data_IF_019608848618
#
_entry.id   IF_019608848618
#
_cell.length_a   1.000
_cell.length_b   1.000
_cell.length_c   1.000
_cell.angle_alpha   90.00
_cell.angle_beta   90.00
_cell.angle_gamma   90.00
#
_symmetry.space_group_name_H-M   'P 1'
#
loop_
_entity.id
_entity.type
_entity.pdbx_description
1 polymer ?
#
# COMPACT_ATOMS: atom_id res chain seq x y z
N UNK A 1 20.14 -41.63 76.21
CA UNK A 1 20.81 -40.27 75.84
C UNK A 1 21.14 -39.88 74.86
N UNK A 2 20.61 -39.63 73.75
CA UNK A 2 20.64 -39.66 72.36
C UNK A 2 20.24 -38.49 71.43
N UNK A 3 21.79 -37.63 71.74
CA UNK A 3 21.90 -36.37 70.82
C UNK A 3 21.51 -36.28 69.55
N UNK A 4 20.46 -35.72 69.07
CA UNK A 4 20.66 -35.11 67.35
C UNK A 4 20.82 -33.57 67.17
N UNK A 5 21.91 -34.05 66.43
CA UNK A 5 22.42 -32.87 65.68
C UNK A 5 21.65 -32.78 64.43
N UNK A 6 21.33 -31.38 64.46
CA UNK A 6 20.39 -30.60 63.00
C UNK A 6 21.61 -30.08 62.60
N UNK A 7 21.29 -30.78 61.12
CA UNK A 7 22.55 -29.65 60.07
C UNK A 7 21.57 -28.67 59.60
N UNK A 8 21.57 -27.62 59.56
CA UNK A 8 21.51 -26.55 58.67
C UNK A 8 22.07 -26.60 57.50
N UNK A 9 21.14 -26.77 56.19
CA UNK A 9 21.53 -26.42 54.76
C UNK A 9 21.36 -25.12 54.83
N UNK A 10 22.38 -24.24 54.35
CA UNK A 10 21.93 -22.74 53.83
C UNK A 10 21.88 -23.18 52.23
N UNK A 11 20.47 -22.99 51.66
CA UNK A 11 20.92 -22.79 50.36
C UNK A 11 20.85 -21.11 49.61
N UNK A 12 22.08 -21.25 48.67
CA UNK A 12 22.58 -19.75 48.34
C UNK A 12 22.27 -20.04 46.64
N UNK A 13 20.67 -19.10 46.97
CA UNK A 13 19.90 -18.76 45.59
C UNK A 13 21.00 -17.36 44.56
N UNK A 14 21.08 -18.56 43.77
CA UNK A 14 22.10 -17.72 42.59
C UNK A 14 21.19 -17.14 41.93
N UNK A 15 20.92 -15.35 41.86
CA UNK A 15 19.76 -14.84 41.12
C UNK A 15 20.62 -14.16 39.90
N UNK A 16 20.49 -15.25 38.84
CA UNK A 16 21.06 -15.04 37.12
C UNK A 16 20.10 -13.69 37.07
N UNK A 17 20.49 -12.57 36.72
CA UNK A 17 20.47 -11.30 36.22
C UNK A 17 20.61 -11.63 34.52
N UNK A 18 19.23 -12.22 33.71
CA UNK A 18 19.09 -12.03 32.74
C UNK A 18 19.58 -10.56 31.91
N UNK A 19 20.60 -9.52 31.97
CA UNK A 19 20.63 -8.98 30.88
C UNK A 19 20.19 -8.59 29.47
N UNK A 20 19.12 -8.24 29.00
CA UNK A 20 18.29 -8.15 27.98
C UNK A 20 19.20 -6.72 27.38
N UNK A 21 19.54 -7.43 26.58
CA UNK A 21 20.37 -6.41 25.33
C UNK A 21 19.24 -6.11 24.67
N UNK A 22 18.87 -5.11 24.70
CA UNK A 22 18.15 -3.95 23.61
C UNK A 22 18.86 -3.72 22.63
N UNK A 23 18.80 -4.64 21.58
CA UNK A 23 19.06 -4.36 20.00
C UNK A 23 18.71 -3.10 19.42
N UNK A 24 18.81 -1.54 19.37
CA UNK A 24 19.14 -0.50 19.14
C UNK A 24 17.87 -0.47 17.83
N UNK A 25 16.65 -0.51 17.62
CA UNK A 25 15.86 -0.21 16.23
C UNK A 25 17.02 0.73 15.42
N UNK A 26 17.03 0.27 14.44
CA UNK A 26 17.68 0.81 12.69
C UNK A 26 16.79 1.41 12.89
N UNK A 27 16.40 2.88 12.93
CA UNK A 27 16.35 3.71 12.58
C UNK A 27 15.93 3.97 11.13
N UNK A 28 15.39 3.55 10.27
CA UNK A 28 14.99 3.49 8.96
C UNK A 28 15.21 5.19 8.50
N UNK A 29 16.25 5.54 7.48
CA UNK A 29 16.90 6.72 7.18
C UNK A 29 15.60 7.88 6.50
N UNK A 30 14.95 8.74 7.55
CA UNK A 30 13.90 9.64 7.20
C UNK A 30 14.28 10.96 6.29
N UNK A 31 13.66 10.56 5.25
CA UNK A 31 14.04 11.37 4.00
C UNK A 31 13.17 12.75 4.67
N UNK A 32 13.83 14.12 4.40
CA UNK A 32 13.78 15.10 4.92
C UNK A 32 12.88 15.92 3.59
N UNK A 33 11.77 16.28 3.83
CA UNK A 33 11.00 16.82 2.60
C UNK A 33 10.84 18.35 2.30
N UNK A 34 11.61 18.98 3.25
CA UNK A 34 12.12 20.26 2.96
C UNK A 34 12.50 20.42 1.45
N UNK A 35 11.86 21.56 1.26
CA UNK A 35 12.27 22.36 0.13
C UNK A 35 12.07 21.73 -1.64
N UNK A 36 11.26 20.08 -1.21
CA UNK A 36 10.57 19.64 -2.39
C UNK A 36 9.22 19.70 -2.10
N UNK A 37 8.62 19.78 -3.94
CA UNK A 37 7.70 20.93 -3.90
C UNK A 37 6.77 19.43 -4.56
N UNK A 38 7.23 18.27 -5.15
CA UNK A 38 6.91 17.65 -6.11
C UNK A 38 6.84 16.12 -5.03
N UNK A 39 5.50 15.53 -4.92
CA UNK A 39 5.31 14.34 -4.33
C UNK A 39 5.38 13.55 -5.45
N UNK A 40 5.70 11.97 -5.59
CA UNK A 40 6.09 11.50 -6.81
C UNK A 40 5.45 9.73 -6.20
N UNK A 41 4.32 9.95 -6.29
CA UNK A 41 3.28 8.85 -5.99
C UNK A 41 2.95 7.35 -7.37
N UNK A 42 3.05 6.31 -6.90
CA UNK A 42 3.08 5.42 -7.47
C UNK A 42 1.64 4.08 -7.09
N UNK A 43 1.15 3.74 -7.95
CA UNK A 43 -0.08 2.45 -7.61
C UNK A 43 0.58 1.06 -8.02
N UNK A 44 0.89 0.12 -7.84
CA UNK A 44 1.22 -0.98 -8.10
C UNK A 44 0.27 -2.38 -7.52
N UNK A 45 -0.17 -3.09 -8.64
CA UNK A 45 -0.84 -4.12 -8.32
C UNK A 45 0.34 -5.19 -8.44
N UNK A 46 1.01 -5.76 -7.45
CA UNK A 46 2.30 -6.77 -7.43
C UNK A 46 1.45 -8.40 -7.64
N UNK A 47 0.36 -8.31 -7.77
CA UNK A 47 -0.02 -10.22 -8.35
C UNK A 47 0.90 -10.90 -7.11
N UNK A 48 0.77 -10.57 -5.86
CA UNK A 48 1.56 -11.30 -4.97
C UNK A 48 3.03 -11.88 -4.87
N UNK A 49 3.62 -10.87 -5.88
CA UNK A 49 5.00 -10.71 -6.27
C UNK A 49 5.42 -11.98 -7.43
N UNK A 50 4.08 -12.73 -7.99
CA UNK A 50 4.37 -13.31 -8.97
C UNK A 50 4.36 -12.60 -10.41
N UNK A 51 5.59 -12.75 -10.92
CA UNK A 51 5.52 -12.10 -12.63
C UNK A 51 5.01 -12.92 -13.74
N UNK A 52 4.80 -12.83 -14.72
CA UNK A 52 3.94 -13.12 -16.21
C UNK A 52 4.85 -14.26 -16.47
N UNK A 53 6.28 -14.58 -15.80
CA UNK A 53 7.10 -16.20 -15.70
C UNK A 53 6.35 -17.11 -14.64
N UNK A 54 5.79 -16.58 -13.78
CA UNK A 54 4.74 -17.75 -12.94
C UNK A 54 5.80 -17.62 -11.89
N UNK A 55 6.63 -17.03 -11.47
CA UNK A 55 7.98 -17.01 -10.61
C UNK A 55 7.43 -16.14 -9.42
N UNK A 56 7.54 -16.45 -7.91
CA UNK A 56 7.15 -15.51 -6.92
C UNK A 56 9.11 -14.45 -6.79
N UNK A 57 8.70 -13.28 -6.80
CA UNK A 57 10.29 -12.61 -6.65
C UNK A 57 10.32 -11.46 -6.13
N UNK A 58 9.88 -10.88 -4.73
CA UNK A 58 9.67 -9.87 -4.37
C UNK A 58 11.17 -9.01 -4.82
N UNK A 59 12.49 -9.16 -4.70
CA UNK A 59 13.26 -8.40 -5.47
C UNK A 59 13.47 -7.80 -6.68
N UNK A 60 12.54 -8.41 -7.72
CA UNK A 60 12.31 -7.92 -8.87
C UNK A 60 10.98 -6.86 -8.49
N UNK A 61 9.99 -6.84 -7.76
CA UNK A 61 9.20 -5.89 -7.46
C UNK A 61 9.77 -5.07 -7.21
N UNK A 62 10.66 -4.90 -5.96
CA UNK A 62 11.27 -4.12 -5.16
C UNK A 62 12.28 -3.60 -6.63
N UNK A 63 13.22 -3.81 -7.49
CA UNK A 63 13.75 -3.01 -8.06
C UNK A 63 12.68 -2.27 -9.21
N UNK A 64 11.88 -2.86 -9.69
CA UNK A 64 10.77 -1.64 -10.23
C UNK A 64 10.32 -1.01 -9.85
N UNK A 65 10.11 -0.74 -8.25
CA UNK A 65 9.64 0.28 -7.26
C UNK A 65 10.75 1.65 -7.21
N UNK A 66 12.14 0.54 -6.79
CA UNK A 66 13.03 1.70 -6.94
C UNK A 66 13.86 2.58 -8.05
N UNK A 67 13.63 2.03 -8.96
CA UNK A 67 13.88 2.70 -10.26
C UNK A 67 13.30 3.44 -10.20
N UNK A 68 11.73 3.56 -9.97
CA UNK A 68 10.98 4.90 -10.77
C UNK A 68 11.15 6.19 -9.40
N UNK A 69 11.89 5.97 -8.07
CA UNK A 69 12.13 6.59 -6.89
C UNK A 69 10.62 7.37 -6.05
N UNK A 70 9.49 6.43 -5.91
CA UNK A 70 8.71 6.97 -5.55
C UNK A 70 8.65 7.39 -4.25
N UNK A 71 7.99 8.56 -3.78
CA UNK A 71 8.09 8.88 -2.46
C UNK A 71 7.07 8.16 -1.21
N UNK A 72 5.59 7.52 -2.28
CA UNK A 72 4.44 7.10 -1.47
C UNK A 72 4.16 6.01 -3.00
N UNK A 73 3.67 4.79 -2.43
CA UNK A 73 3.43 3.59 -3.24
C UNK A 73 2.25 2.56 -2.83
N UNK A 74 1.52 2.72 -3.45
CA UNK A 74 0.01 1.97 -2.96
C UNK A 74 -0.04 0.07 -3.64
N UNK A 75 -0.19 -0.40 -2.82
CA UNK A 75 0.17 -1.60 -3.07
C UNK A 75 -1.29 -2.73 -2.96
N UNK A 76 -1.38 -3.31 -4.48
CA UNK A 76 -2.31 -4.27 -4.13
C UNK A 76 -2.23 -5.80 -4.48
N UNK A 77 -2.85 -6.74 -3.76
CA UNK A 77 -2.88 -8.08 -4.17
C UNK A 77 -1.41 -8.17 -3.26
N UNK A 78 -1.20 -8.19 -2.19
CA UNK A 78 -0.40 -7.90 -1.09
C UNK A 78 -0.76 -9.43 0.10
N UNK A 79 -0.25 -10.59 0.02
CA UNK A 79 0.16 -11.85 0.83
C UNK A 79 1.01 -10.95 2.49
N UNK A 80 0.58 -12.16 2.96
CA UNK A 80 1.25 -11.97 4.22
C UNK A 80 1.21 -13.21 5.24
N UNK A 81 2.33 -14.13 5.00
CA UNK A 81 1.88 -14.97 5.87
C UNK A 81 0.99 -16.26 5.04
N UNK A 82 1.08 -16.12 3.70
CA UNK A 82 0.32 -16.87 2.82
C UNK A 82 0.70 -18.36 2.19
N UNK A 83 0.32 -19.50 2.43
CA UNK A 83 1.08 -20.43 1.62
C UNK A 83 1.62 -20.84 0.18
N UNK A 84 0.40 -20.16 -0.69
CA UNK A 84 0.92 -19.87 -1.93
C UNK A 84 2.36 -18.77 -1.89
N UNK A 85 2.24 -18.00 -1.37
CA UNK A 85 3.45 -17.29 -1.46
C UNK A 85 5.02 -17.38 -0.14
N UNK A 86 5.05 -19.26 -0.21
CA UNK A 86 5.74 -19.58 0.81
C UNK A 86 6.01 -18.82 2.13
N UNK A 87 4.36 -18.40 3.00
CA UNK A 87 4.47 -17.94 4.05
C UNK A 87 5.13 -16.67 4.38
N UNK A 88 5.51 -16.57 2.95
CA UNK A 88 6.51 -14.59 3.27
C UNK A 88 5.24 -13.26 3.93
N UNK A 89 6.02 -13.06 4.47
CA UNK A 89 5.22 -11.28 4.50
C UNK A 89 5.87 -10.39 3.80
N UNK A 90 5.11 -10.03 2.57
CA UNK A 90 5.39 -9.51 1.05
C UNK A 90 5.98 -8.30 1.90
N UNK A 91 4.91 -7.55 2.37
CA UNK A 91 5.00 -5.76 2.60
C UNK A 91 6.46 -5.72 3.94
N UNK A 92 7.09 -6.64 4.48
CA UNK A 92 8.15 -6.40 5.31
C UNK A 92 8.93 -6.48 4.40
N UNK A 93 9.04 -7.47 3.84
CA UNK A 93 10.57 -7.66 2.29
C UNK A 93 10.70 -6.36 1.89
N UNK A 94 9.30 -5.98 1.02
CA UNK A 94 9.06 -5.04 0.23
C UNK A 94 9.97 -3.81 1.16
N UNK A 95 9.55 -3.62 2.10
CA UNK A 95 9.76 -2.41 2.62
C UNK A 95 11.80 -2.64 2.80
N UNK A 96 11.99 -3.54 3.73
CA UNK A 96 13.20 -3.81 3.88
C UNK A 96 13.80 -3.50 2.33
N UNK A 97 13.79 -4.20 1.33
CA UNK A 97 14.25 -4.18 0.02
C UNK A 97 14.20 -2.35 -0.91
N UNK A 98 13.22 -2.00 -0.27
CA UNK A 98 13.16 -0.29 -0.92
C UNK A 98 13.42 0.83 0.16
N UNK A 99 14.28 0.26 1.56
CA UNK A 99 14.37 1.08 2.45
C UNK A 99 12.75 2.12 3.30
N UNK A 100 11.71 1.72 3.01
CA UNK A 100 10.85 2.71 3.13
C UNK A 100 9.97 2.34 4.69
N UNK A 101 9.18 2.90 4.22
CA UNK A 101 8.14 2.73 6.04
C UNK A 101 6.64 2.06 5.38
N UNK A 102 6.12 1.18 6.06
CA UNK A 102 5.14 0.57 5.31
C UNK A 102 3.76 0.69 6.04
N UNK A 103 2.48 0.13 5.85
CA UNK A 103 0.98 0.01 6.58
C UNK A 103 0.70 -0.74 5.72
N UNK A 104 0.10 -1.84 5.99
CA UNK A 104 -0.72 -3.19 5.76
C UNK A 104 -2.01 -3.11 5.95
N UNK A 105 -3.25 -3.91 4.96
CA UNK A 105 -4.43 -3.14 5.37
C UNK A 105 -4.58 -5.11 4.68
N UNK A 106 -5.37 -5.12 6.41
CA UNK A 106 -5.94 -7.26 6.00
C UNK A 106 -7.30 -7.22 5.46
N UNK A 107 -7.36 -7.10 4.69
CA UNK A 107 -8.95 -7.56 3.97
C UNK A 107 -9.63 -8.72 4.07
N UNK A 108 -8.86 -10.19 3.88
CA UNK A 108 -9.72 -11.23 4.11
C UNK A 108 -8.76 -12.10 4.51
N UNK A 109 -8.69 -13.48 4.96
CA UNK A 109 -8.01 -14.55 5.91
C UNK A 109 -7.94 -15.55 4.21
N UNK A 110 -6.40 -15.50 3.99
CA UNK A 110 -6.44 -16.60 3.04
C UNK A 110 -4.64 -17.48 2.80
N UNK A 111 -5.31 -19.37 2.84
CA UNK A 111 -4.49 -19.66 3.07
C UNK A 111 -3.41 -19.97 4.39
N UNK A 112 -4.23 -19.73 5.16
CA UNK A 112 -3.79 -19.58 7.01
C UNK A 112 -3.03 -18.21 7.13
N UNK A 113 -2.65 -17.22 6.16
CA UNK A 113 -2.34 -15.89 6.38
C UNK A 113 -3.50 -14.83 5.86
N UNK A 114 -2.46 -13.40 5.42
CA UNK A 114 -3.49 -12.38 5.57
C UNK A 114 -3.29 -12.12 4.04
N UNK A 115 -4.55 -11.67 3.38
CA UNK A 115 -4.31 -11.15 2.15
C UNK A 115 -5.16 -9.58 2.69
N UNK A 116 -4.17 -8.47 1.56
CA UNK A 116 -5.18 -7.09 1.23
C UNK A 116 -3.99 -6.41 0.73
N UNK A 117 -4.12 -4.70 1.01
CA UNK A 117 -3.49 -3.73 0.53
C UNK A 117 -2.52 -3.21 1.11
N UNK A 118 -1.43 -2.38 0.81
CA UNK A 118 -0.73 -2.00 1.39
C UNK A 118 -0.14 -0.69 0.98
N UNK A 119 0.75 -0.28 1.87
CA UNK A 119 0.91 1.49 1.56
C UNK A 119 2.74 1.36 1.89
N UNK A 120 3.34 1.79 1.07
CA UNK A 120 5.33 1.82 1.17
C UNK A 120 5.29 3.77 1.20
N UNK A 121 5.96 3.95 2.17
CA UNK A 121 6.71 5.36 2.45
C UNK A 121 7.41 5.70 2.77
N UNK A 122 8.64 6.82 2.00
CA UNK A 122 9.77 7.46 2.16
C UNK A 122 9.49 7.95 3.47
N UNK A 123 8.36 8.68 4.02
CA UNK A 123 8.29 9.43 5.36
C UNK A 123 7.65 8.83 6.03
N UNK A 124 7.80 8.63 7.15
CA UNK A 124 7.24 8.66 8.62
C UNK A 124 6.01 8.09 8.23
N UNK A 125 4.92 7.52 8.71
CA UNK A 125 3.76 7.14 9.05
C UNK A 125 3.41 7.34 9.94
N UNK A 126 2.30 8.77 10.15
CA UNK A 126 2.18 9.30 11.48
C UNK A 126 0.14 8.57 11.82
N UNK A 127 -0.41 8.55 11.31
CA UNK A 127 -1.39 7.42 11.54
C UNK A 127 -2.03 6.76 10.12
N UNK A 128 -2.48 5.65 10.57
CA UNK A 128 -2.92 4.53 9.60
C UNK A 128 -4.92 4.42 9.83
N UNK A 129 -5.46 4.45 9.13
CA UNK A 129 -7.20 3.90 8.75
C UNK A 129 -7.09 3.03 7.72
N UNK A 130 -7.68 1.71 8.47
CA UNK A 130 -8.49 0.67 7.25
C UNK A 130 -9.88 0.33 7.66
N UNK A 131 -10.10 0.47 6.68
CA UNK A 131 -11.68 0.57 6.10
C UNK A 131 -12.01 -1.04 4.97
N UNK A 132 -12.25 -2.44 5.78
CA UNK A 132 -13.06 -2.94 5.18
C UNK A 132 -14.33 -3.02 4.25
N UNK A 133 -14.17 -2.96 3.38
CA UNK A 133 -15.85 -2.63 2.42
C UNK A 133 -16.92 -3.98 2.81
N UNK A 134 -18.47 -3.35 2.83
CA UNK A 134 -19.15 -4.19 2.76
C UNK A 134 -19.41 -4.89 1.53
N UNK A 135 -19.88 -6.13 1.42
CA UNK A 135 -20.15 -6.91 0.30
C UNK A 135 -21.96 -6.97 0.02
N UNK A 136 -22.35 -6.87 -0.86
CA UNK A 136 -24.03 -6.88 -1.45
C UNK A 136 -24.31 -8.27 -1.88
N UNK A 137 -23.16 -9.18 -1.75
CA UNK A 137 -23.16 -10.74 -2.12
C UNK A 137 -22.05 -11.45 -1.89
N UNK A 138 -21.80 -12.51 -1.71
CA UNK A 138 -20.36 -13.07 -1.72
C UNK A 138 -19.84 -12.74 -2.52
N UNK A 139 -18.43 -12.55 -2.21
CA UNK A 139 -17.44 -11.71 -3.10
C UNK A 139 -16.19 -11.82 -2.54
N UNK A 140 -15.02 -11.53 -2.93
CA UNK A 140 -13.67 -11.68 -2.37
C UNK A 140 -13.86 -10.06 -1.90
N UNK A 141 -13.40 -9.93 -0.26
CA UNK A 141 -13.60 -9.13 0.10
C UNK A 141 -12.45 -8.02 0.27
N UNK A 142 -13.14 -6.97 -0.31
CA UNK A 142 -12.04 -6.22 -0.76
C UNK A 142 -11.89 -4.44 0.34
N UNK A 143 -11.28 -3.37 0.30
CA UNK A 143 -11.06 -2.36 1.59
C UNK A 143 -10.18 -1.74 0.95
N UNK A 144 -9.84 -0.30 1.74
CA UNK A 144 -9.04 0.08 1.37
C UNK A 144 -7.89 1.01 2.70
N UNK A 145 -6.93 1.51 2.42
CA UNK A 145 -6.09 2.01 3.91
C UNK A 145 -5.38 3.12 3.37
N UNK A 146 -6.03 4.50 4.15
CA UNK A 146 -5.13 5.50 4.31
C UNK A 146 -4.28 5.78 5.41
N UNK A 147 -3.00 6.34 5.22
CA UNK A 147 -2.50 6.87 5.54
C UNK A 147 -2.16 8.21 5.71
N UNK A 148 -1.40 9.09 6.89
CA UNK A 148 -1.05 10.43 6.88
C UNK A 148 0.51 10.73 6.76
N UNK A 149 1.12 10.95 6.13
CA UNK A 149 2.53 11.62 6.15
C UNK A 149 2.55 13.33 6.19
N UNK A 150 3.72 13.62 6.43
CA UNK A 150 4.11 15.06 5.97
C UNK A 150 4.95 14.86 5.06
N UNK A 151 4.79 16.27 4.39
CA UNK A 151 5.50 16.93 2.86
C UNK A 151 5.41 18.15 3.05
N UNK A 152 6.20 18.49 2.78
CA UNK A 152 6.74 19.82 2.75
C UNK A 152 6.07 21.13 3.38
N UNK A 153 5.84 20.65 5.10
CA UNK A 153 4.90 21.05 5.55
C UNK A 153 3.48 20.84 6.31
N UNK A 154 3.01 19.73 5.22
CA UNK A 154 1.57 19.79 5.21
C UNK A 154 0.86 18.40 5.73
N UNK A 155 0.01 18.10 6.00
CA UNK A 155 -0.74 16.34 6.33
C UNK A 155 -1.17 16.22 4.85
N UNK A 156 -0.90 15.02 4.34
CA UNK A 156 -0.80 14.72 3.51
C UNK A 156 -1.72 13.19 3.79
N UNK A 157 -2.89 12.82 2.84
CA UNK A 157 -3.37 11.79 3.28
C UNK A 157 -3.26 11.11 1.87
N UNK A 158 -2.41 9.86 2.08
CA UNK A 158 -2.50 9.12 0.77
C UNK A 158 -3.34 7.37 1.03
N UNK A 159 -4.12 7.24 -0.16
CA UNK A 159 -5.04 5.76 0.16
C UNK A 159 -5.10 5.02 -1.02
N UNK A 160 -4.20 3.70 -0.34
CA UNK A 160 -4.96 2.55 -1.78
C UNK A 160 -5.94 1.73 -1.14
N UNK A 161 -6.49 1.23 -2.43
CA UNK A 161 -8.03 0.16 -2.71
C UNK A 161 -7.32 -0.86 -3.72
N UNK A 162 -8.14 -1.71 -3.96
CA UNK A 162 -8.74 -2.84 -4.81
C UNK A 162 -10.19 -2.90 -4.67
N UNK A 163 -10.72 -2.60 -6.03
CA UNK A 163 -12.00 -2.93 -6.37
C UNK A 163 -12.35 -4.32 -6.54
N UNK A 164 -13.91 -4.47 -6.91
CA UNK A 164 -13.96 -5.74 -6.38
C UNK A 164 -13.81 -6.25 -8.24
N UNK A 165 -12.95 -7.43 -8.74
CA UNK A 165 -12.95 -7.17 -10.16
C UNK A 165 -14.17 -8.08 -11.04
N UNK A 166 -15.31 -8.85 -9.94
CA UNK A 166 -16.21 -9.81 -10.74
C UNK A 166 -17.59 -8.49 -11.02
N UNK A 167 -17.62 -7.98 -10.41
CA UNK A 167 -19.31 -7.64 -10.33
C UNK A 167 -18.93 -5.94 -10.73
N UNK A 168 -19.97 -5.13 -11.47
CA UNK A 168 -19.97 -3.58 -11.60
C UNK A 168 -20.25 -3.33 -10.49
N UNK A 169 -21.39 -3.77 -10.14
CA UNK A 169 -22.49 -2.87 -9.01
C UNK A 169 -21.15 -3.33 -7.68
N UNK A 170 -20.40 -4.20 -7.47
CA UNK A 170 -19.88 -4.31 -6.06
C UNK A 170 -18.84 -3.23 -6.40
N UNK A 171 -18.15 -2.94 -7.15
CA UNK A 171 -17.26 -1.61 -7.64
C UNK A 171 -17.80 -0.59 -6.99
N UNK A 172 -19.10 0.09 -7.87
CA UNK A 172 -19.83 1.17 -7.41
C UNK A 172 -20.14 1.04 -5.72
N UNK A 173 -20.44 0.25 -5.17
CA UNK A 173 -20.80 0.33 -3.79
C UNK A 173 -19.71 0.23 -2.93
N UNK A 174 -18.43 0.03 -3.46
CA UNK A 174 -17.24 -0.29 -2.85
C UNK A 174 -16.95 1.14 -3.06
N UNK A 175 -16.19 1.74 -4.03
CA UNK A 175 -16.35 3.36 -4.53
C UNK A 175 -17.35 4.29 -3.26
N UNK A 176 -18.58 3.84 -3.28
CA UNK A 176 -19.63 4.76 -2.37
C UNK A 176 -19.38 4.96 -1.14
N UNK A 177 -18.43 3.27 -0.45
CA UNK A 177 -18.59 3.49 0.44
C UNK A 177 -17.14 4.24 1.31
N UNK A 178 -15.72 4.18 0.12
CA UNK A 178 -14.73 4.60 0.14
C UNK A 178 -15.12 6.19 0.26
N UNK A 179 -15.80 7.29 -0.73
CA UNK A 179 -15.99 8.31 -0.92
C UNK A 179 -17.03 8.45 0.27
N UNK A 180 -17.38 8.05 1.35
CA UNK A 180 -17.91 8.53 2.59
C UNK A 180 -17.33 8.31 3.54
N UNK A 181 -16.28 7.29 3.63
CA UNK A 181 -14.75 7.52 4.54
C UNK A 181 -14.38 8.17 3.85
N UNK A 182 -13.55 8.65 3.40
CA UNK A 182 -13.06 9.57 2.75
C UNK A 182 -13.79 11.63 2.72
N UNK A 183 -15.04 11.52 3.70
CA UNK A 183 -15.80 12.61 3.81
C UNK A 183 -15.88 12.97 5.03
N UNK A 184 -14.93 14.48 5.07
CA UNK A 184 -14.50 15.31 5.71
C UNK A 184 -12.93 14.64 6.36
N UNK A 185 -12.36 13.76 5.48
CA UNK A 185 -11.06 13.86 5.48
C UNK A 185 -10.13 15.39 5.38
N UNK A 186 -9.17 16.18 6.15
CA UNK A 186 -8.73 17.44 5.89
C UNK A 186 -7.02 17.10 5.28
N UNK A 187 -7.06 18.38 4.37
CA UNK A 187 -5.94 18.30 3.80
C UNK A 187 -5.73 18.03 2.54
N UNK A 188 -4.63 17.87 1.17
CA UNK A 188 -4.41 17.10 0.41
C UNK A 188 -4.88 15.39 0.27
N UNK A 189 -5.79 14.75 -0.58
CA UNK A 189 -6.08 13.60 -0.47
C UNK A 189 -6.23 13.20 -1.97
N UNK A 190 -4.80 11.94 -1.94
CA UNK A 190 -4.85 11.16 -2.95
C UNK A 190 -4.96 9.77 -2.86
N UNK A 191 -6.04 9.20 -3.81
CA UNK A 191 -6.70 7.67 -3.91
C UNK A 191 -5.69 7.49 -4.94
N UNK A 192 -5.48 6.26 -4.73
CA UNK A 192 -4.50 4.88 -5.99
C UNK A 192 -5.13 3.66 -5.76
N UNK A 193 -5.27 2.89 -6.80
CA UNK A 193 -5.49 1.78 -6.83
C UNK A 193 -5.37 1.25 -7.93
N UNK A 194 -5.98 -0.19 -8.20
CA UNK A 194 -7.06 -1.45 -8.96
C UNK A 194 -8.04 -1.20 -8.72
N UNK A 195 -8.75 -0.25 -9.86
CA UNK A 195 -10.18 0.02 -9.48
C UNK A 195 -11.03 -1.33 -10.25
N UNK A 196 -10.70 -1.95 -10.90
CA UNK A 196 -11.01 -3.22 -12.16
C UNK A 196 -11.92 -2.59 -12.62
N UNK A 197 -12.26 -1.08 -13.02
CA UNK A 197 -13.01 -0.42 -13.66
C UNK A 197 -12.40 0.55 -14.94
N UNK A 198 -12.79 0.64 -15.92
CA UNK A 198 -12.46 1.26 -17.02
C UNK A 198 -12.84 2.73 -17.12
N UNK A 199 -12.30 3.77 -18.60
CA UNK A 199 -12.80 5.15 -17.83
C UNK A 199 -14.47 4.83 -18.66
N UNK A 200 -14.87 5.31 -18.25
CA UNK A 200 -16.30 5.63 -18.62
C UNK A 200 -17.20 4.13 -17.99
N UNK A 201 -16.52 3.78 -16.98
CA UNK A 201 -17.14 2.77 -16.05
C UNK A 201 -17.99 3.53 -14.98
N UNK A 202 -19.18 1.86 -14.27
CA UNK A 202 -19.47 3.61 -13.38
C UNK A 202 -19.31 4.17 -11.86
N UNK A 203 -18.44 2.91 -11.09
CA UNK A 203 -17.14 3.44 -10.36
C UNK A 203 -15.80 4.69 -10.84
N UNK A 204 -15.45 4.49 -11.95
CA UNK A 204 -14.37 5.73 -12.74
C UNK A 204 -15.83 6.89 -12.56
N UNK A 205 -16.84 7.10 -13.37
CA UNK A 205 -17.36 7.92 -12.76
C UNK A 205 -17.91 8.43 -11.36
N UNK A 206 -17.97 7.46 -11.10
CA UNK A 206 -18.38 7.96 -9.87
C UNK A 206 -17.30 8.74 -8.86
N UNK A 207 -15.96 8.21 -8.61
CA UNK A 207 -15.07 9.03 -8.46
C UNK A 207 -14.72 10.22 -8.95
N UNK A 208 -15.04 10.61 -10.34
CA UNK A 208 -14.81 11.85 -11.03
C UNK A 208 -15.37 12.61 -10.68
N UNK A 209 -16.72 12.82 -9.50
CA UNK A 209 -17.68 13.32 -8.90
C UNK A 209 -17.06 14.43 -8.07
N UNK A 210 -15.81 13.80 -7.11
CA UNK A 210 -15.37 14.75 -6.63
C UNK A 210 -13.47 14.39 -6.74
N UNK A 211 -12.85 14.30 -7.62
CA UNK A 211 -11.39 13.42 -7.98
C UNK A 211 -11.21 13.92 -9.64
N UNK A 212 -9.73 14.51 -9.32
CA UNK A 212 -9.26 14.21 -10.86
C UNK A 212 -8.56 12.67 -11.11
N UNK A 213 -8.55 12.63 -12.53
CA UNK A 213 -7.45 11.51 -12.74
C UNK A 213 -6.65 12.07 -13.30
N UNK A 214 -5.04 11.91 -12.71
CA UNK A 214 -3.57 12.50 -12.85
C UNK A 214 -3.12 12.21 -14.58
N UNK A 215 -4.06 10.88 -15.06
CA UNK A 215 -3.91 10.88 -16.44
C UNK A 215 -4.27 11.77 -17.58
N UNK A 216 -5.62 11.99 -17.02
CA UNK A 216 -6.00 12.86 -17.68
C UNK A 216 -5.66 14.50 -18.05
N UNK A 217 -5.23 15.12 -16.02
CA UNK A 217 -4.71 15.83 -15.92
C UNK A 217 -3.49 16.18 -17.00
N UNK A 218 -2.79 15.29 -16.91
CA UNK A 218 -1.33 15.52 -17.58
C UNK A 218 -1.33 15.37 -18.90
N UNK A 219 -2.50 15.40 -19.70
CA UNK A 219 -2.78 15.45 -21.06
C UNK A 219 -2.23 14.72 -21.75
N UNK A 220 -2.03 13.10 -21.20
CA UNK A 220 -1.02 11.93 -21.98
C UNK A 220 -2.15 11.85 -23.63
N UNK A 221 -1.43 11.35 -24.24
CA UNK A 221 -1.76 11.32 -25.73
C UNK A 221 -1.99 9.64 -25.26
N UNK A 222 -1.37 8.58 -25.02
CA UNK A 222 -1.46 7.05 -24.74
C UNK A 222 -2.70 6.79 -23.97
N UNK A 223 -3.50 6.27 -24.18
CA UNK A 223 -4.60 5.25 -23.52
C UNK A 223 -3.84 5.00 -21.82
N UNK A 224 -2.91 4.99 -21.88
CA UNK A 224 -2.69 4.45 -20.25
C UNK A 224 -2.96 3.30 -19.85
N UNK A 225 -2.76 2.21 -20.53
CA UNK A 225 -3.42 0.56 -20.15
C UNK A 225 -2.53 -0.02 -19.81
N UNK A 226 -2.67 -0.76 -17.97
CA UNK A 226 -2.34 -1.24 -17.20
C UNK A 226 -2.24 -2.34 -17.41
N UNK A 227 -3.09 -3.29 -17.82
CA UNK A 227 -3.43 -4.76 -17.67
C UNK A 227 -4.01 -5.08 -19.12
N UNK A 228 -3.48 -6.53 -19.56
CA UNK A 228 -2.25 -7.26 -19.24
C UNK A 228 -1.14 -6.86 -18.90
N UNK A 229 0.01 -6.86 -18.20
CA UNK A 229 1.62 -6.53 -18.76
C UNK A 229 1.91 -6.82 -19.50
N UNK A 230 1.78 -8.05 -20.59
CA UNK A 230 2.49 -8.44 -21.76
C UNK A 230 1.93 -8.14 -23.11
N UNK A 231 0.33 -7.23 -22.56
CA UNK A 231 -0.32 -6.87 -23.73
C UNK A 231 -1.13 -5.76 -23.50
N UNK A 232 -1.11 -4.61 -22.76
CA UNK A 232 -1.85 -3.61 -22.23
C UNK A 232 -3.53 -3.86 -23.15
N UNK A 233 -4.50 -4.09 -22.34
CA UNK A 233 -5.59 -3.38 -23.47
C UNK A 233 -6.47 -3.07 -22.50
N UNK A 234 -6.30 -3.18 -21.05
CA UNK A 234 -7.37 -2.13 -19.93
C UNK A 234 -6.33 -1.09 -19.23
N UNK A 235 -7.45 0.05 -18.94
CA UNK A 235 -6.46 0.52 -18.11
C UNK A 235 -7.52 0.63 -16.95
N UNK A 236 -7.12 -0.28 -16.00
CA UNK A 236 -8.10 -0.09 -14.32
C UNK A 236 -7.39 -0.04 -12.77
N UNK A 237 -5.54 0.48 -13.43
CA UNK A 237 -4.69 0.85 -12.22
C UNK A 237 -4.64 2.78 -12.28
N UNK A 238 -5.05 2.81 -11.43
CA UNK A 238 -5.41 4.91 -11.77
C UNK A 238 -4.76 5.95 -10.31
N UNK A 239 -3.98 7.13 -10.40
CA UNK A 239 -4.19 8.15 -9.38
C UNK A 239 -4.94 8.82 -9.73
N UNK A 240 -5.73 9.59 -8.66
CA UNK A 240 -6.91 10.72 -8.45
C UNK A 240 -6.13 11.21 -6.83
N UNK A 241 -6.57 12.72 -7.56
CA UNK A 241 -6.19 13.75 -6.87
C UNK A 241 -7.75 14.63 -6.39
N UNK A 242 -7.73 14.80 -5.38
CA UNK A 242 -9.14 15.64 -5.06
C UNK A 242 -9.42 16.96 -5.34
N UNK A 243 -10.10 17.48 -6.47
CA UNK A 243 -10.32 18.40 -6.57
C UNK A 243 -10.45 19.64 -5.80
N UNK A 244 -10.42 19.93 -4.80
CA UNK A 244 -10.33 20.63 -4.17
C UNK A 244 -9.58 21.00 -3.14
N UNK A 245 -8.11 20.30 -3.15
CA UNK A 245 -6.85 20.19 -2.42
C UNK A 245 -5.86 20.75 -3.18
N UNK A 246 -5.96 21.62 -4.47
CA UNK A 246 -5.26 22.16 -5.18
C UNK A 246 -3.90 21.44 -5.72
N UNK A 247 -3.95 20.19 -5.63
CA UNK A 247 -2.76 19.09 -6.31
C UNK A 247 -3.18 19.43 -8.20
N UNK A 248 -1.80 19.69 -8.45
CA UNK A 248 -1.17 19.65 -10.17
C UNK A 248 -0.56 18.25 -10.37
N UNK A 249 -1.34 17.60 -10.98
CA UNK A 249 -0.53 16.86 -11.85
C UNK A 249 0.66 17.59 -12.72
N UNK A 250 1.65 16.96 -12.69
CA UNK A 250 2.91 17.78 -13.86
C UNK A 250 3.45 16.37 -15.05
N UNK A 251 2.72 15.08 -14.37
CA UNK A 251 3.14 14.19 -15.57
C UNK A 251 2.89 12.68 -14.73
N UNK A 252 2.14 12.00 -15.55
CA UNK A 252 1.87 10.47 -15.53
C UNK A 252 2.72 9.27 -16.80
N UNK A 253 3.22 8.55 -15.71
CA UNK A 253 3.48 7.20 -17.02
C UNK A 253 3.46 6.29 -16.25
N UNK A 254 3.49 4.93 -17.00
CA UNK A 254 3.24 3.72 -16.92
C UNK A 254 4.71 3.35 -16.89
N UNK A 255 4.90 1.84 -16.28
CA UNK A 255 6.20 1.89 -16.06
C UNK A 255 6.28 0.21 -17.04
N UNK A 256 6.78 0.12 -17.68
CA UNK A 256 6.77 -1.11 -18.65
C UNK A 256 7.97 -2.44 -17.94
N UNK A 257 6.98 -3.10 -17.77
CA UNK A 257 7.38 -4.39 -16.26
C UNK A 257 6.64 -5.89 -16.94
N UNK A 258 7.29 -6.71 -16.60
CA UNK A 258 6.66 -8.10 -16.54
C UNK A 258 6.54 -9.10 -15.27
N UNK A 259 7.35 -8.13 -14.13
CA UNK A 259 6.91 -8.06 -12.63
C UNK A 259 5.97 -8.64 -12.00
N UNK A 260 4.80 -8.23 -12.64
CA UNK A 260 3.53 -8.27 -12.19
C UNK A 260 2.69 -8.67 -13.77
N UNK A 261 1.28 -8.96 -13.37
CA UNK A 261 0.38 -8.66 -14.60
C UNK A 261 0.09 -7.41 -14.79
N UNK A 262 0.25 -6.55 -13.89
CA UNK A 262 -0.26 -5.30 -14.01
C UNK A 262 1.41 -4.43 -14.50
N UNK A 263 0.82 -3.28 -15.15
CA UNK A 263 1.88 -2.03 -15.03
C UNK A 263 1.61 -0.95 -14.53
N UNK A 264 2.67 -0.53 -13.22
CA UNK A 264 3.12 0.26 -12.07
C UNK A 264 2.30 1.74 -13.23
N UNK A 265 1.39 2.55 -12.43
CA UNK A 265 1.13 3.76 -12.71
C UNK A 265 1.94 4.72 -11.61
N UNK A 266 2.54 5.53 -12.60
CA UNK A 266 3.56 6.57 -11.71
C UNK A 266 3.34 8.11 -11.72
N UNK A 267 2.81 8.89 -10.91
CA UNK A 267 2.16 10.35 -11.12
C UNK A 267 3.37 10.74 -10.32
N UNK A 268 3.72 12.35 -10.80
CA UNK A 268 4.27 12.99 -10.31
C UNK A 268 3.51 14.61 -10.28
N UNK A 269 2.83 14.57 -8.44
CA UNK A 269 1.92 15.77 -7.90
C UNK A 269 2.84 16.80 -7.29
N UNK A 270 2.48 18.31 -7.61
CA UNK A 270 2.46 19.77 -7.72
C UNK A 270 1.12 19.88 -6.15
N UNK A 271 2.29 19.90 -5.03
CA UNK A 271 1.26 20.48 -3.97
C UNK A 271 1.59 22.48 -3.95
N UNK A 272 0.55 22.68 -4.23
CA UNK A 272 -0.20 24.24 -4.28
C UNK A 272 -0.79 24.93 -2.64
#
# INVERSE_FOLDING_TARGET
>A
MISRRVAFFIFSIALLGTLAFAVPAERLPTSSSAGKKTLRVMTYNIHVGVGMDKKLDLQRTAEVINAEHPDLVGLQEVDRGVKRTEVKDEIAELAKLTAMNYAFAHNLDYQGGQYGVAILSRYPIKQIDHRKYENRREAERRGMIRVEIEFAGRTINFVTTHLDYQFEDGRVFETEQMLKFLEGVKGPLIVVGDFNDEPGGNAYKLMLTGFEDAWIVAKKKEQGLSYPADKPAKRIDYVFTRQSDRIRTKQAWLVNTLASDHLPVVADLELR
#
